data_IF_013212661694
#
_entry.id   IF_013212661694
#
_cell.length_a   1.000
_cell.length_b   1.000
_cell.length_c   1.000
_cell.angle_alpha   90.00
_cell.angle_beta   90.00
_cell.angle_gamma   90.00
#
_symmetry.space_group_name_H-M   'P 1'
#
loop_
_entity.id
_entity.type
_entity.pdbx_description
1 polymer ?
#
# COMPACT_ATOMS: atom_id res chain seq x y z
N UNK A 1 -22.93 -27.59 -25.50
CA UNK A 1 -22.11 -27.66 -24.40
C UNK A 1 -21.10 -25.73 -24.61
N UNK A 2 -21.60 -24.84 -23.86
CA UNK A 2 -20.63 -23.86 -23.89
C UNK A 2 -19.13 -24.13 -23.79
N UNK A 3 -18.31 -23.95 -24.56
CA UNK A 3 -16.76 -24.13 -24.38
C UNK A 3 -16.20 -22.78 -23.69
N UNK A 4 -16.05 -23.19 -22.63
CA UNK A 4 -15.29 -21.68 -21.70
C UNK A 4 -14.27 -21.81 -21.83
N UNK A 5 -13.90 -20.38 -22.13
CA UNK A 5 -12.15 -20.11 -22.87
C UNK A 5 -11.34 -21.05 -22.01
N UNK A 6 -9.65 -21.12 -22.96
CA UNK A 6 -8.96 -22.14 -22.23
C UNK A 6 -8.39 -20.95 -21.28
N UNK A 7 -8.23 -19.55 -21.21
CA UNK A 7 -7.75 -18.60 -20.21
C UNK A 7 -8.68 -19.28 -18.70
N UNK A 8 -10.01 -19.43 -18.57
CA UNK A 8 -10.86 -19.57 -17.61
C UNK A 8 -10.78 -21.01 -17.36
N UNK A 9 -10.17 -22.33 -18.02
CA UNK A 9 -10.27 -23.34 -17.64
C UNK A 9 -8.67 -23.33 -16.70
N UNK A 10 -7.95 -23.03 -17.57
CA UNK A 10 -6.57 -22.80 -16.96
C UNK A 10 -6.14 -21.72 -15.75
N UNK A 11 -7.15 -20.84 -15.66
CA UNK A 11 -7.32 -20.43 -13.87
C UNK A 11 -7.78 -20.81 -13.36
N UNK A 12 -9.15 -21.80 -13.15
CA UNK A 12 -9.72 -22.18 -12.71
C UNK A 12 -8.82 -24.04 -11.95
N UNK A 13 -7.72 -24.23 -13.04
CA UNK A 13 -7.15 -25.29 -12.53
C UNK A 13 -6.12 -25.25 -11.48
N UNK A 14 -4.92 -23.94 -11.88
CA UNK A 14 -4.55 -22.85 -10.72
C UNK A 14 -5.22 -23.14 -9.35
N UNK A 15 -6.04 -22.68 -9.81
CA UNK A 15 -6.59 -22.26 -8.36
C UNK A 15 -6.99 -23.35 -7.74
N UNK A 16 -7.28 -24.50 -7.98
CA UNK A 16 -7.20 -25.83 -7.40
C UNK A 16 -5.94 -26.13 -6.70
N UNK A 17 -4.87 -25.98 -7.76
CA UNK A 17 -3.89 -26.22 -7.18
C UNK A 17 -2.76 -25.66 -5.94
N UNK A 18 -3.78 -24.48 -6.50
CA UNK A 18 -3.18 -23.26 -5.05
C UNK A 18 -3.77 -23.27 -4.01
N UNK A 19 -5.32 -23.56 -3.64
CA UNK A 19 -6.06 -24.31 -2.76
C UNK A 19 -5.28 -25.47 -2.37
N UNK A 20 -4.57 -26.11 -2.80
CA UNK A 20 -4.70 -27.71 -2.24
C UNK A 20 -3.03 -27.38 -1.84
N UNK A 21 -2.34 -26.68 -1.86
CA UNK A 21 -0.97 -26.16 -1.38
C UNK A 21 -1.15 -25.52 -0.30
N UNK A 22 -0.36 -26.15 0.87
CA UNK A 22 -0.52 -25.02 2.23
C UNK A 22 0.33 -23.78 2.10
N UNK A 23 -0.44 -22.99 2.81
CA UNK A 23 -0.07 -21.24 3.13
C UNK A 23 1.43 -21.32 3.37
N UNK A 24 2.69 -21.01 2.84
CA UNK A 24 3.94 -20.45 2.55
C UNK A 24 4.52 -21.90 1.69
N UNK A 25 4.10 -22.92 1.46
CA UNK A 25 4.71 -24.02 0.80
C UNK A 25 4.77 -23.28 -0.73
N UNK A 26 6.30 -24.04 -1.26
CA UNK A 26 6.32 -24.03 -2.86
C UNK A 26 5.01 -24.74 -3.54
N UNK A 27 4.69 -23.73 -4.79
CA UNK A 27 3.92 -24.34 -6.10
C UNK A 27 5.30 -25.37 -6.71
N UNK A 28 4.38 -26.25 -7.28
CA UNK A 28 5.39 -26.92 -8.32
C UNK A 28 5.94 -25.87 -9.46
N UNK A 29 7.18 -26.75 -9.97
CA UNK A 29 8.36 -25.49 -10.85
C UNK A 29 7.45 -25.20 -12.05
N UNK A 30 7.25 -23.75 -12.85
CA UNK A 30 6.75 -23.20 -13.95
C UNK A 30 6.48 -24.37 -14.77
N UNK A 31 7.86 -24.91 -15.21
CA UNK A 31 8.04 -26.24 -16.16
C UNK A 31 7.31 -27.68 -16.02
N UNK A 32 7.07 -27.63 -14.83
CA UNK A 32 6.51 -28.75 -14.51
C UNK A 32 4.29 -28.16 -14.36
N UNK A 33 4.43 -27.42 -14.01
CA UNK A 33 3.30 -26.83 -13.95
C UNK A 33 2.63 -26.34 -15.82
N UNK A 34 3.26 -26.04 -16.55
CA UNK A 34 3.28 -25.90 -17.67
C UNK A 34 2.92 -27.23 -18.41
N UNK A 35 3.42 -27.70 -18.22
CA UNK A 35 3.48 -29.74 -18.62
C UNK A 35 2.42 -30.39 -18.21
N UNK A 36 2.03 -30.42 -16.84
CA UNK A 36 0.86 -30.80 -16.13
C UNK A 36 -0.49 -30.24 -16.84
N UNK A 37 -0.26 -28.63 -16.93
CA UNK A 37 -1.76 -27.81 -17.47
C UNK A 37 -1.50 -28.20 -19.00
N UNK A 38 -1.01 -28.52 -19.84
CA UNK A 38 -0.01 -28.61 -21.02
C UNK A 38 -0.86 -27.40 -21.74
N UNK A 39 0.08 -26.46 -21.13
CA UNK A 39 0.01 -25.01 -21.98
C UNK A 39 1.86 -24.81 -21.82
N UNK A 40 1.83 -23.67 -22.74
CA UNK A 40 3.10 -23.22 -22.77
C UNK A 40 3.27 -22.33 -21.48
N UNK A 41 4.96 -22.08 -21.29
CA UNK A 41 5.65 -21.41 -20.19
C UNK A 41 5.05 -19.52 -19.94
N UNK A 42 4.46 -19.33 -21.26
CA UNK A 42 4.37 -18.06 -21.69
C UNK A 42 2.93 -17.90 -21.40
N UNK A 43 1.63 -18.69 -21.36
CA UNK A 43 0.32 -18.65 -21.19
C UNK A 43 0.13 -19.08 -19.48
N UNK A 44 0.90 -20.16 -19.03
CA UNK A 44 1.06 -20.30 -17.68
C UNK A 44 1.14 -18.79 -17.06
N UNK A 45 2.50 -18.35 -17.73
CA UNK A 45 2.88 -16.99 -16.48
C UNK A 45 2.03 -15.42 -16.65
N UNK A 46 1.08 -15.68 -17.67
CA UNK A 46 0.37 -15.16 -18.02
C UNK A 46 -0.64 -15.06 -16.76
N UNK A 47 -0.78 -16.80 -17.28
CA UNK A 47 -1.95 -16.75 -16.01
C UNK A 47 -1.91 -16.94 -14.20
N UNK A 48 -0.37 -16.89 -14.16
CA UNK A 48 -0.05 -16.74 -12.60
C UNK A 48 -0.06 -15.38 -12.27
N UNK A 49 0.42 -14.49 -13.01
CA UNK A 49 0.20 -12.85 -12.53
C UNK A 49 -0.69 -12.52 -11.97
N UNK A 50 -2.41 -13.02 -12.48
CA UNK A 50 -3.68 -12.58 -11.55
C UNK A 50 -3.50 -13.07 -10.13
N UNK A 51 -3.05 -14.33 -10.08
CA UNK A 51 -2.85 -14.61 -8.37
C UNK A 51 -1.69 -13.99 -8.05
N UNK A 52 -0.41 -13.46 -8.59
CA UNK A 52 0.65 -12.69 -7.91
C UNK A 52 -0.26 -11.28 -7.64
N UNK A 53 -0.71 -10.69 -8.18
CA UNK A 53 -1.31 -9.07 -8.66
C UNK A 53 -2.34 -9.54 -7.33
N UNK A 54 -3.13 -10.62 -6.87
CA UNK A 54 -4.11 -10.24 -5.77
C UNK A 54 -3.41 -10.74 -4.93
N UNK A 55 -1.95 -11.24 -4.61
CA UNK A 55 -1.33 -11.57 -3.25
C UNK A 55 -1.12 -13.12 -2.86
N UNK A 56 -2.33 -13.95 -4.14
CA UNK A 56 -2.78 -15.43 -3.92
C UNK A 56 -1.26 -16.03 -3.49
N UNK A 57 -0.20 -15.61 -4.65
CA UNK A 57 1.18 -16.41 -4.33
C UNK A 57 1.85 -15.27 -4.73
N UNK A 58 3.30 -15.60 -4.41
CA UNK A 58 4.64 -14.72 -4.40
C UNK A 58 5.88 -15.51 -4.97
N UNK A 59 6.67 -14.81 -5.44
CA UNK A 59 7.70 -14.92 -6.58
C UNK A 59 8.89 -14.85 -5.89
N UNK A 60 9.98 -15.77 -5.46
CA UNK A 60 11.11 -15.68 -5.11
C UNK A 60 11.99 -15.75 -6.17
N UNK A 61 12.92 -14.64 -6.62
CA UNK A 61 13.95 -14.86 -7.66
C UNK A 61 14.75 -16.09 -7.09
N UNK A 62 14.99 -16.84 -8.19
CA UNK A 62 16.22 -18.12 -7.71
C UNK A 62 15.49 -19.28 -6.97
N UNK A 63 14.04 -19.13 -6.03
CA UNK A 63 13.51 -20.19 -5.02
C UNK A 63 12.48 -20.37 -5.71
N UNK A 64 11.87 -19.71 -6.57
CA UNK A 64 10.52 -20.61 -7.16
C UNK A 64 8.92 -19.41 -6.76
N UNK A 65 7.77 -20.09 -6.96
CA UNK A 65 6.62 -19.27 -6.42
C UNK A 65 5.93 -20.15 -5.36
N UNK A 66 5.65 -19.38 -4.44
CA UNK A 66 5.38 -19.81 -2.87
C UNK A 66 3.62 -19.56 -3.08
N UNK A 67 2.69 -20.21 -2.36
CA UNK A 67 1.44 -19.90 -2.05
C UNK A 67 1.67 -18.70 -1.08
N UNK A 68 0.98 -17.63 -0.98
CA UNK A 68 1.16 -16.89 -0.36
C UNK A 68 0.22 -17.32 1.42
N UNK A 69 0.85 -17.01 2.46
CA UNK A 69 -0.10 -17.38 3.87
C UNK A 69 -1.29 -16.20 2.93
N UNK A 70 -2.38 -16.26 3.87
CA UNK A 70 -3.46 -15.29 3.60
C UNK A 70 -3.12 -13.90 4.40
N UNK A 71 -2.92 -12.93 3.84
CA UNK A 71 -2.33 -11.82 4.94
C UNK A 71 -3.27 -11.96 5.77
N UNK A 72 -2.57 -11.22 7.31
CA UNK A 72 -4.48 -10.75 7.93
C UNK A 72 -3.78 -9.54 6.80
N UNK A 73 -5.41 -9.23 7.04
CA UNK A 73 -5.70 -8.06 6.33
C UNK A 73 -6.12 -6.88 7.36
N UNK A 74 -5.34 -5.49 7.50
CA UNK A 74 -5.54 -4.71 7.97
C UNK A 74 -7.10 -4.35 7.75
N UNK A 75 -7.84 -4.58 8.76
CA UNK A 75 -9.00 -3.68 8.50
C UNK A 75 -9.24 -2.28 9.26
N UNK A 76 -9.37 -1.13 8.25
CA UNK A 76 -9.73 -0.10 9.03
C UNK A 76 -10.76 0.74 8.11
N UNK A 77 -11.45 1.67 9.06
CA UNK A 77 -12.63 2.55 8.80
C UNK A 77 -12.16 3.75 8.82
N UNK A 78 -12.06 4.52 7.82
CA UNK A 78 -11.74 5.73 7.35
C UNK A 78 -11.94 6.86 8.12
N UNK A 79 -13.05 6.68 9.38
CA UNK A 79 -13.67 7.36 9.76
C UNK A 79 -12.39 8.53 11.23
N UNK A 80 -12.06 7.45 10.97
CA UNK A 80 -10.68 7.91 12.19
C UNK A 80 -8.94 8.23 11.52
N UNK A 81 -8.36 9.19 11.49
CA UNK A 81 -6.83 9.05 11.26
C UNK A 81 -6.26 8.44 12.11
N UNK A 82 -5.39 7.06 11.64
CA UNK A 82 -4.37 6.14 12.25
C UNK A 82 -3.62 6.22 11.52
N UNK A 83 -2.43 6.11 11.80
CA UNK A 83 -1.30 5.26 11.19
C UNK A 83 -1.01 3.44 10.87
N UNK A 84 -0.86 3.07 9.66
CA UNK A 84 -0.57 1.95 9.32
C UNK A 84 -0.17 1.29 10.34
N UNK A 85 0.92 1.69 11.15
CA UNK A 85 1.54 1.18 12.08
C UNK A 85 0.54 0.58 13.32
N UNK A 86 -0.24 1.68 13.57
CA UNK A 86 -1.19 1.90 14.70
C UNK A 86 -2.26 0.95 14.53
N UNK A 87 -2.49 0.94 13.44
CA UNK A 87 -3.73 -0.21 12.49
C UNK A 87 -3.42 -1.45 12.49
N UNK A 88 -2.32 -1.80 12.08
CA UNK A 88 -1.51 -3.12 12.19
C UNK A 88 -1.53 -3.66 14.28
N UNK A 89 -1.16 -2.70 14.68
CA UNK A 89 -1.03 -2.93 16.23
C UNK A 89 -2.06 -3.33 17.19
N UNK A 90 -3.23 -3.02 16.47
CA UNK A 90 -4.52 -3.01 16.65
C UNK A 90 -5.20 -4.50 16.49
N UNK A 91 -4.95 -4.56 14.91
CA UNK A 91 -5.05 -6.21 14.28
C UNK A 91 -3.98 -7.09 14.90
N UNK A 92 -3.03 -7.41 15.61
CA UNK A 92 -2.72 -7.65 16.18
C UNK A 92 -1.61 -8.18 14.93
N UNK A 93 -1.09 -7.25 14.06
CA UNK A 93 0.45 -8.05 12.84
C UNK A 93 1.46 -6.81 13.20
N UNK A 94 2.71 -7.87 13.36
CA UNK A 94 3.69 -7.16 13.45
C UNK A 94 4.18 -5.90 11.76
N UNK A 95 4.32 -5.50 12.06
CA UNK A 95 4.46 -4.70 10.78
C UNK A 95 6.15 -3.72 10.94
N UNK A 96 7.03 -3.71 10.17
CA UNK A 96 7.92 -2.88 10.33
C UNK A 96 8.61 -2.13 9.21
N UNK A 97 9.50 -1.34 9.39
CA UNK A 97 9.49 -0.36 8.19
C UNK A 97 11.25 -0.73 7.47
N UNK A 98 10.76 -0.92 6.21
CA UNK A 98 12.24 -1.42 5.51
C UNK A 98 13.13 -0.27 5.04
N UNK A 99 13.02 -0.27 3.48
CA UNK A 99 14.04 0.76 3.27
C UNK A 99 13.45 2.61 3.89
N UNK A 100 14.17 3.27 4.19
CA UNK A 100 13.95 4.71 4.24
C UNK A 100 14.75 5.58 4.09
N UNK A 101 14.22 6.41 2.99
CA UNK A 101 14.83 7.36 2.22
C UNK A 101 14.12 8.80 2.85
N UNK A 102 15.48 9.85 3.18
CA UNK A 102 15.01 11.17 3.36
C UNK A 102 15.77 11.92 2.63
N UNK A 103 14.98 13.03 1.75
CA UNK A 103 15.71 13.75 0.96
C UNK A 103 15.18 15.49 1.92
N UNK A 104 16.42 16.22 1.34
CA UNK A 104 15.67 17.90 1.10
C UNK A 104 15.90 18.26 -0.14
N UNK A 105 15.06 19.29 0.22
CA UNK A 105 14.27 19.10 -1.53
C UNK A 105 13.88 20.76 -1.42
N UNK A 106 13.81 21.60 -2.74
CA UNK A 106 12.52 22.48 -3.56
C UNK A 106 11.43 22.01 -3.67
N UNK A 107 10.32 21.85 -3.00
CA UNK A 107 9.09 21.62 -3.41
C UNK A 107 8.64 21.83 -4.70
N UNK A 108 7.96 21.03 -5.72
CA UNK A 108 7.15 21.31 -6.77
C UNK A 108 6.11 22.83 -6.87
N UNK A 109 5.66 23.20 -7.55
CA UNK A 109 4.50 24.17 -7.84
C UNK A 109 3.39 23.70 -7.01
N UNK A 110 2.97 22.36 -7.55
CA UNK A 110 2.15 21.99 -6.67
C UNK A 110 1.80 22.03 -5.14
N UNK A 111 3.23 21.03 -4.70
CA UNK A 111 3.49 20.94 -3.26
C UNK A 111 3.73 22.87 -3.07
N UNK A 112 4.08 23.50 -3.37
CA UNK A 112 4.46 24.54 -3.39
C UNK A 112 2.96 25.41 -2.53
N UNK A 113 1.69 25.52 -3.59
CA UNK A 113 0.86 25.95 -3.40
C UNK A 113 -0.01 24.80 -2.33
N UNK A 114 -0.21 24.14 -2.16
CA UNK A 114 -0.55 22.81 -1.25
C UNK A 114 -0.11 22.83 0.05
N UNK A 115 1.44 23.31 0.08
CA UNK A 115 2.04 23.63 1.68
C UNK A 115 2.02 24.89 2.05
N UNK A 116 1.42 25.94 1.10
CA UNK A 116 1.74 27.25 1.33
C UNK A 116 2.90 27.81 1.66
N UNK A 117 4.06 26.82 0.77
CA UNK A 117 5.60 27.42 1.33
C UNK A 117 6.06 28.58 -0.03
N UNK A 118 6.74 29.47 0.90
CA UNK A 118 7.50 30.17 -0.21
C UNK A 118 8.25 30.17 -1.31
N UNK A 119 8.47 30.52 -2.38
CA UNK A 119 9.64 30.43 -2.94
C UNK A 119 11.19 30.41 -2.45
N UNK A 120 11.66 29.27 -2.80
CA UNK A 120 13.24 29.02 -2.02
C UNK A 120 12.96 28.25 -0.63
N UNK A 121 11.53 27.67 -0.23
CA UNK A 121 11.72 27.01 1.26
C UNK A 121 11.98 25.91 0.59
N UNK A 122 12.49 25.10 1.81
CA UNK A 122 12.81 23.63 1.27
C UNK A 122 11.31 22.95 2.16
N UNK A 123 11.37 21.22 1.42
CA UNK A 123 10.64 20.66 2.08
C UNK A 123 11.58 18.81 2.25
N UNK A 124 11.37 18.46 3.53
CA UNK A 124 11.37 17.12 3.75
C UNK A 124 10.74 16.20 3.05
N UNK A 125 11.03 15.35 1.94
CA UNK A 125 10.59 13.84 1.19
C UNK A 125 11.00 13.10 2.07
N UNK A 126 10.25 12.14 3.01
CA UNK A 126 10.60 10.86 3.33
C UNK A 126 9.43 9.85 2.40
N UNK A 127 10.78 8.94 2.21
CA UNK A 127 9.88 7.70 1.48
C UNK A 127 9.96 6.24 2.53
N UNK A 128 9.07 5.48 2.56
CA UNK A 128 9.58 4.08 2.98
C UNK A 128 8.76 2.71 2.67
N UNK A 129 9.09 1.93 2.59
CA UNK A 129 8.33 0.57 2.46
C UNK A 129 8.03 -0.27 3.86
N UNK A 130 6.82 -0.31 3.91
CA UNK A 130 6.41 -0.93 5.20
C UNK A 130 6.03 -2.59 5.09
N UNK A 131 6.77 -3.45 5.54
CA UNK A 131 6.85 -5.02 5.98
C UNK A 131 5.75 -5.40 6.92
N UNK A 132 5.25 -6.15 6.24
CA UNK A 132 4.46 -7.20 7.12
C UNK A 132 5.43 -8.75 6.83
N UNK A 133 5.65 -9.14 8.09
CA UNK A 133 6.46 -11.21 7.68
C UNK A 133 7.77 -10.60 7.12
N UNK A 134 8.72 -9.47 7.16
CA UNK A 134 9.22 -9.73 6.02
C UNK A 134 8.55 -9.05 4.28
N UNK A 135 8.42 -9.00 4.12
CA UNK A 135 7.58 -9.11 2.67
C UNK A 135 6.78 -7.19 2.68
N UNK A 136 7.05 -6.61 1.74
CA UNK A 136 6.84 -5.17 1.67
C UNK A 136 5.12 -5.23 0.98
N UNK A 137 4.70 -4.42 1.74
CA UNK A 137 2.72 -4.25 1.60
C UNK A 137 2.35 -3.35 1.12
N UNK A 138 2.73 -1.99 1.47
CA UNK A 138 3.22 -0.74 1.78
C UNK A 138 4.18 0.53 0.95
N UNK A 139 4.28 1.22 0.17
CA UNK A 139 5.54 2.30 0.26
C UNK A 139 4.64 3.52 0.43
N UNK A 140 5.16 4.10 0.83
CA UNK A 140 4.39 5.61 1.52
C UNK A 140 5.39 6.95 1.21
N UNK A 141 5.41 8.09 0.86
CA UNK A 141 6.00 9.14 0.62
C UNK A 141 4.80 10.24 1.38
N UNK A 142 5.67 10.79 2.42
CA UNK A 142 5.34 12.36 2.98
C UNK A 142 6.03 13.53 2.40
N UNK A 143 5.73 14.42 2.76
CA UNK A 143 6.35 15.83 2.13
C UNK A 143 6.25 17.08 3.02
N UNK A 144 6.67 17.27 3.70
CA UNK A 144 6.45 18.12 5.15
C UNK A 144 7.58 19.64 4.72
N UNK A 145 7.27 20.64 5.24
CA UNK A 145 7.86 21.66 5.37
C UNK A 145 9.14 21.57 6.55
N UNK A 146 9.83 22.32 6.46
CA UNK A 146 11.47 21.84 7.34
C UNK A 146 10.72 22.72 8.42
N UNK A 147 10.19 23.47 8.63
CA UNK A 147 10.01 24.15 9.54
C UNK A 147 8.74 23.16 10.42
N UNK A 148 7.92 22.27 9.81
CA UNK A 148 7.14 20.93 10.71
C UNK A 148 8.17 19.81 11.16
N UNK A 149 9.11 19.58 10.70
CA UNK A 149 10.02 18.46 10.52
C UNK A 149 11.31 18.29 10.45
N UNK A 150 12.08 18.15 10.52
CA UNK A 150 14.13 18.68 10.50
C UNK A 150 14.66 17.03 10.44
N UNK A 151 15.31 16.99 10.03
CA UNK A 151 16.33 15.70 9.55
C UNK A 151 16.54 15.24 11.25
N UNK A 152 17.02 15.97 11.69
CA UNK A 152 17.13 15.65 13.14
C UNK A 152 16.23 15.09 14.27
N UNK A 153 15.24 15.79 13.97
CA UNK A 153 14.01 15.35 14.62
C UNK A 153 13.25 13.59 14.05
N UNK A 154 13.98 13.36 12.72
CA UNK A 154 14.01 12.04 12.66
C UNK A 154 14.81 11.35 13.51
N UNK A 155 15.93 11.69 12.96
CA UNK A 155 17.05 10.89 14.18
C UNK A 155 16.95 10.06 15.47
N UNK A 156 16.04 10.97 16.07
CA UNK A 156 15.85 11.23 17.37
C UNK A 156 14.05 9.91 17.83
N UNK A 157 13.30 11.00 16.93
CA UNK A 157 12.14 10.27 17.23
C UNK A 157 11.20 9.61 16.27
N UNK A 158 11.76 8.97 15.05
CA UNK A 158 11.09 8.45 14.41
C UNK A 158 11.03 6.90 14.55
N UNK A 159 9.75 6.42 14.43
CA UNK A 159 9.54 4.82 14.70
C UNK A 159 8.85 4.62 13.53
N UNK A 160 8.97 4.54 12.41
CA UNK A 160 7.93 4.27 11.15
C UNK A 160 6.76 4.88 10.57
N UNK A 161 6.23 5.79 11.83
CA UNK A 161 4.95 6.72 11.07
C UNK A 161 5.67 8.08 11.49
N UNK A 162 5.36 9.08 10.11
CA UNK A 162 5.34 10.58 10.56
C UNK A 162 4.25 11.06 11.42
N UNK A 163 2.83 10.22 10.80
CA UNK A 163 1.38 10.87 11.88
C UNK A 163 1.64 10.66 13.26
N UNK A 164 2.15 9.35 13.79
CA UNK A 164 2.32 9.12 15.12
C UNK A 164 3.42 10.04 15.07
N UNK A 165 4.47 10.09 14.89
CA UNK A 165 5.66 11.23 15.64
C UNK A 165 4.89 12.76 15.86
N UNK A 166 4.14 13.26 14.96
CA UNK A 166 3.60 14.24 14.98
C UNK A 166 2.48 14.25 16.13
N UNK A 167 1.52 13.16 16.12
CA UNK A 167 0.63 13.47 17.13
C UNK A 167 1.47 12.81 18.59
N UNK A 168 2.42 12.32 18.85
CA UNK A 168 3.23 11.82 19.91
C UNK A 168 4.08 13.88 20.60
N UNK A 169 4.19 14.23 19.65
CA UNK A 169 5.11 15.98 19.19
C UNK A 169 3.40 16.67 20.09
N UNK A 170 2.62 16.27 19.48
CA UNK A 170 1.47 17.49 19.84
C UNK A 170 1.40 18.75 19.45
N UNK A 171 2.67 19.54 18.48
CA UNK A 171 2.85 21.02 18.18
C UNK A 171 3.19 20.80 16.67
N UNK A 172 2.57 20.65 16.02
CA UNK A 172 1.09 21.86 15.86
C UNK A 172 0.57 20.97 16.36
N UNK A 173 -0.49 21.18 16.79
CA UNK A 173 -2.14 20.70 17.33
C UNK A 173 -2.69 20.28 16.13
N UNK A 174 -3.20 18.67 15.72
CA UNK A 174 -3.38 18.39 13.86
C UNK A 174 -5.15 18.46 14.42
N UNK A 175 -5.73 18.59 13.09
CA UNK A 175 -7.07 18.65 12.94
C UNK A 175 -7.94 17.31 12.17
N UNK A 176 -6.79 17.31 11.34
CA UNK A 176 -7.81 16.46 10.41
C UNK A 176 -7.23 16.04 8.58
N UNK A 177 -7.37 14.84 8.22
CA UNK A 177 -6.67 15.00 6.94
C UNK A 177 -8.01 14.46 6.23
N UNK A 178 -7.62 15.42 4.81
CA UNK A 178 -8.43 15.14 3.90
C UNK A 178 -8.00 14.18 2.89
N UNK A 179 -8.54 12.80 2.61
CA UNK A 179 -7.55 11.87 1.81
C UNK A 179 -8.51 11.30 0.27
N UNK A 180 -8.10 11.61 -0.67
CA UNK A 180 -8.44 10.92 -1.69
C UNK A 180 -8.01 9.71 -2.42
N UNK A 181 -8.64 8.75 -2.41
CA UNK A 181 -8.59 7.24 -2.93
C UNK A 181 -8.86 6.88 -4.29
N UNK A 182 -7.47 6.25 -5.17
CA UNK A 182 -7.47 6.57 -6.56
C UNK A 182 -7.05 4.91 -6.69
N UNK A 183 -7.49 4.00 -7.67
CA UNK A 183 -6.89 2.56 -8.15
C UNK A 183 -5.75 3.40 -9.19
N UNK A 184 -4.36 3.69 -8.98
CA UNK A 184 -3.47 4.03 -10.18
C UNK A 184 -2.27 2.79 -10.33
N UNK A 185 -1.77 2.29 -11.50
CA UNK A 185 -0.45 1.68 -11.57
C UNK A 185 0.29 2.17 -10.92
N UNK A 186 1.46 1.25 -10.70
CA UNK A 186 2.66 1.12 -10.22
C UNK A 186 3.75 1.25 -11.10
N UNK A 187 4.33 3.00 -10.50
CA UNK A 187 4.86 4.02 -11.12
C UNK A 187 6.89 2.79 -11.01
N UNK A 188 7.53 2.75 -11.74
CA UNK A 188 8.90 2.55 -11.59
C UNK A 188 9.51 2.22 -10.57
N UNK A 189 9.19 3.35 -9.56
CA UNK A 189 10.12 3.76 -8.62
C UNK A 189 9.55 2.92 -7.44
N UNK A 190 7.86 3.11 -7.58
CA UNK A 190 6.65 2.16 -6.53
C UNK A 190 6.84 0.78 -6.79
N UNK A 191 6.93 0.18 -8.30
CA UNK A 191 7.20 -0.98 -8.51
C UNK A 191 8.67 -1.76 -7.67
N UNK A 192 9.66 -0.61 -7.87
CA UNK A 192 11.37 -1.17 -7.55
C UNK A 192 10.68 -1.38 -5.78
N UNK A 193 10.52 -0.57 -5.48
CA UNK A 193 10.14 -0.52 -3.89
C UNK A 193 9.57 -1.56 -3.46
N UNK A 194 8.26 -2.22 -3.81
CA UNK A 194 7.71 -3.06 -3.55
C UNK A 194 7.59 -4.31 -4.08
N UNK A 195 8.91 -4.47 -5.31
CA UNK A 195 9.36 -5.41 -5.67
C UNK A 195 8.34 -6.46 -6.89
N UNK A 196 7.38 -5.61 -7.08
CA UNK A 196 6.22 -5.89 -7.82
C UNK A 196 6.60 -5.55 -9.20
N UNK A 197 5.92 -5.83 -10.14
CA UNK A 197 6.00 -5.42 -11.61
C UNK A 197 5.17 -4.28 -12.00
N UNK A 198 6.07 -3.27 -12.92
CA UNK A 198 5.48 -2.16 -13.52
C UNK A 198 4.06 -2.56 -13.51
N UNK A 199 3.13 -1.00 -13.76
CA UNK A 199 2.05 -1.05 -14.14
C UNK A 199 0.90 -2.26 -12.96
N UNK A 200 1.57 -2.66 -11.95
CA UNK A 200 0.12 -3.34 -11.33
C UNK A 200 -0.63 -2.60 -10.27
N UNK A 201 -1.89 -2.67 -10.55
CA UNK A 201 -2.84 -1.84 -9.78
C UNK A 201 -2.97 -1.92 -8.31
N UNK A 202 -2.69 -0.44 -8.04
CA UNK A 202 -2.20 -0.37 -6.33
C UNK A 202 -3.48 0.59 -6.10
N UNK A 203 -3.91 0.37 -4.72
CA UNK A 203 -4.84 1.37 -3.78
C UNK A 203 -3.92 2.16 -3.13
N UNK A 204 -4.39 3.60 -3.82
CA UNK A 204 -3.46 5.05 -3.51
C UNK A 204 -3.92 5.99 -3.12
N UNK A 205 -3.85 6.22 -1.81
CA UNK A 205 -4.10 7.57 -0.49
C UNK A 205 -3.49 8.58 -1.14
N UNK A 206 -4.11 9.67 -1.17
CA UNK A 206 -3.46 11.09 -1.96
C UNK A 206 -3.65 11.88 -0.68
N UNK A 207 -3.11 12.64 0.47
CA UNK A 207 -3.94 13.00 1.89
C UNK A 207 -3.10 14.31 1.97
N UNK A 208 -3.81 15.01 2.80
CA UNK A 208 -3.37 16.07 2.89
C UNK A 208 -3.79 16.86 4.66
N UNK A 209 -2.57 16.73 5.24
CA UNK A 209 -3.06 16.79 6.76
C UNK A 209 -2.86 18.13 7.10
N UNK A 210 -4.33 18.40 8.10
CA UNK A 210 -4.33 19.92 8.31
C UNK A 210 -4.17 20.27 9.93
N UNK A 211 -3.55 21.26 10.42
CA UNK A 211 -3.78 21.75 11.45
C UNK A 211 -4.79 22.56 12.12
N UNK A 212 -5.07 22.86 13.42
CA UNK A 212 -6.06 23.64 13.59
C UNK A 212 -6.80 24.91 13.32
N UNK A 213 -5.20 25.27 12.39
CA UNK A 213 -5.55 26.86 12.12
C UNK A 213 -5.63 26.55 10.75
N UNK A 214 -5.72 25.31 10.12
CA UNK A 214 -6.15 24.91 8.72
C UNK A 214 -5.05 25.07 7.49
N UNK A 215 -3.78 25.19 8.36
CA UNK A 215 -2.45 24.96 7.77
C UNK A 215 -2.60 23.18 7.31
N UNK A 216 -1.90 23.34 6.13
CA UNK A 216 -1.15 21.94 5.51
C UNK A 216 -0.02 21.86 6.03
N UNK A 217 0.24 20.61 6.40
CA UNK A 217 1.65 20.55 6.87
C UNK A 217 2.37 19.38 6.24
N UNK A 218 1.55 18.46 5.63
CA UNK A 218 2.05 17.05 5.20
C UNK A 218 0.79 16.87 4.17
N UNK A 219 1.70 16.30 2.66
CA UNK A 219 1.28 15.91 2.05
C UNK A 219 1.40 14.47 1.60
N UNK A 220 1.02 13.78 1.85
CA UNK A 220 1.43 12.49 1.89
C UNK A 220 1.13 11.47 0.74
N UNK A 221 1.62 10.30 0.22
CA UNK A 221 1.10 9.62 -0.75
C UNK A 221 1.34 8.21 -0.58
N UNK A 222 0.33 7.23 -0.04
CA UNK A 222 0.36 5.68 0.50
C UNK A 222 -0.03 5.09 -0.89
N UNK A 223 0.91 3.88 -1.61
CA UNK A 223 0.55 2.78 -2.05
C UNK A 223 0.61 1.65 -1.53
N UNK A 224 -0.90 0.95 -1.73
CA UNK A 224 -0.70 -0.49 -0.97
C UNK A 224 -1.04 -1.47 -1.82
N UNK A 225 -0.59 -2.72 -1.44
CA UNK A 225 -0.68 -3.56 -2.27
C UNK A 225 -1.55 -4.50 -2.12
N UNK A 226 -2.95 -4.79 -3.23
CA UNK A 226 -4.05 -5.60 -3.22
C UNK A 226 -3.34 -6.53 -1.86
N UNK A 227 -4.53 -7.22 -1.08
CA UNK A 227 -5.01 -8.31 -0.74
C UNK A 227 -4.43 -8.22 1.03
N UNK A 228 -3.33 -6.95 1.32
CA UNK A 228 -2.95 -6.54 2.60
C UNK A 228 -3.95 -5.84 3.52
N UNK A 229 -4.89 -5.14 2.23
CA UNK A 229 -5.85 -4.29 3.00
C UNK A 229 -6.90 -4.28 2.62
N UNK A 230 -7.57 -3.72 3.59
CA UNK A 230 -9.50 -3.58 3.91
C UNK A 230 -9.93 -2.75 4.60
N UNK A 231 -10.42 -1.41 2.96
CA UNK A 231 -10.31 0.27 4.16
C UNK A 231 -12.07 -0.30 3.51
N UNK A 232 -13.03 0.69 4.87
CA UNK A 232 -13.75 1.01 4.74
C UNK A 232 -14.37 2.25 5.35
N UNK A 233 -15.92 2.61 5.32
CA UNK A 233 -16.09 3.68 5.57
C UNK A 233 -18.26 3.39 6.25
N UNK A 234 -18.33 3.55 7.42
CA UNK A 234 -19.57 3.57 7.75
C UNK A 234 -20.42 4.38 7.42
N UNK A 235 -21.24 4.05 6.74
CA UNK A 235 -22.33 5.92 5.87
C UNK A 235 -23.51 5.63 6.71
N UNK A 236 -23.97 6.55 7.17
CA UNK A 236 -25.28 6.72 8.03
C UNK A 236 -26.21 7.31 7.18
N UNK A 237 -27.50 6.68 7.37
CA UNK A 237 -28.54 7.36 6.93
C UNK A 237 -28.83 9.20 7.84
N UNK A 238 -28.99 9.65 7.12
CA UNK A 238 -29.44 11.44 7.77
C UNK A 238 -31.08 11.10 8.80
N UNK A 239 -30.87 11.51 9.80
CA UNK A 239 -32.19 11.42 10.63
C UNK A 239 -33.26 12.29 9.47
N UNK A 240 -34.34 11.08 9.20
CA UNK A 240 -35.56 12.27 8.48
C UNK A 240 -35.81 11.62 7.18
N UNK A 241 -34.71 11.01 6.61
CA UNK A 241 -34.52 10.97 4.98
C UNK A 241 -35.55 9.73 4.88
N UNK A 242 -36.54 9.49 4.95
CA UNK A 242 -37.03 8.54 4.23
C UNK A 242 -37.13 7.78 2.66
N UNK A 243 -36.46 7.09 2.29
CA UNK A 243 -37.17 6.47 0.85
C UNK A 243 -37.59 6.80 0.60
N UNK A 244 -37.76 7.52 -0.97
CA UNK A 244 -38.90 7.81 -1.75
C UNK A 244 -39.18 6.60 -1.94
N UNK A 245 -40.67 6.03 -2.15
CA UNK A 245 -41.23 4.97 -2.87
C UNK A 245 -41.34 5.23 -4.41
#
# INVERSE_FOLDING_TARGET
MPHTPVAQRLHDQLLRIIADTQPGERLPSEPHLAEQLHVSRATLREAMRSFETQGIIHRRQGSGTYVSRPPQVLESGLEVLESIETMARRSGLAVDFGALNVEKRIPDAEECLALGSHPGSEVLCISRVILAEGQPIAYLVDTLPTDILSPEDLEANFRGSILDLLLRRGQPPLLASRTEINAVPASPQVARALGIQRGVVLLCFQAELYTTDSRIIDRSQSFFLPGYFRFHVVRRLRPGERPMQ
#
